data_IF_311986370935
#
_entry.id   IF_311986370935
#
_cell.length_a   1.000
_cell.length_b   1.000
_cell.length_c   1.000
_cell.angle_alpha   90.00
_cell.angle_beta   90.00
_cell.angle_gamma   90.00
#
_symmetry.space_group_name_H-M   'P 1'
#
loop_
_entity.id
_entity.type
_entity.pdbx_description
1 polymer ?
#
# COMPACT_ATOMS: atom_id res chain seq x y z
N UNK A 1 15.85 55.86 -21.30
CA UNK A 1 14.88 54.86 -20.97
C UNK A 1 14.68 53.84 -21.07
N UNK A 2 15.85 53.24 -21.29
CA UNK A 2 15.93 51.61 -21.14
C UNK A 2 16.29 50.85 -19.95
N UNK A 3 17.23 51.67 -19.26
CA UNK A 3 17.95 50.96 -18.19
C UNK A 3 16.79 50.49 -17.45
N UNK A 4 15.72 50.86 -16.83
CA UNK A 4 14.71 50.59 -15.79
C UNK A 4 13.66 49.18 -16.25
N UNK A 5 13.78 49.25 -17.67
CA UNK A 5 12.55 48.34 -18.30
C UNK A 5 13.55 46.69 -18.15
N UNK A 6 14.28 46.83 -18.08
CA UNK A 6 15.37 45.66 -17.29
C UNK A 6 14.99 45.25 -15.85
N UNK A 7 15.03 46.15 -15.14
CA UNK A 7 14.66 46.06 -13.64
C UNK A 7 13.39 45.92 -13.31
N UNK A 8 12.47 46.77 -14.02
CA UNK A 8 11.16 46.06 -13.45
C UNK A 8 10.55 44.68 -14.70
N UNK A 9 11.35 44.31 -15.68
CA UNK A 9 10.86 43.10 -16.21
C UNK A 9 11.22 41.90 -14.93
N UNK A 10 12.37 42.33 -14.35
CA UNK A 10 12.85 41.59 -13.41
C UNK A 10 12.15 41.10 -12.24
N UNK A 11 11.70 42.62 -11.95
CA UNK A 11 11.00 42.39 -10.77
C UNK A 11 9.14 41.82 -10.82
N UNK A 12 8.98 42.13 -12.17
CA UNK A 12 7.66 41.38 -12.33
C UNK A 12 8.18 39.77 -12.57
N UNK A 13 8.87 39.39 -13.26
CA UNK A 13 9.43 38.02 -12.89
C UNK A 13 9.06 37.37 -11.79
N UNK A 14 9.56 38.11 -10.83
CA UNK A 14 9.82 37.27 -9.31
C UNK A 14 8.53 37.72 -8.60
N UNK A 15 7.31 38.11 -9.25
CA UNK A 15 5.86 38.65 -8.71
C UNK A 15 5.29 37.76 -8.90
N UNK A 16 5.78 36.66 -9.91
CA UNK A 16 4.46 35.71 -10.38
C UNK A 16 4.57 34.31 -10.17
N UNK A 17 5.92 34.11 -9.22
CA UNK A 17 6.11 33.07 -8.60
C UNK A 17 5.37 32.28 -7.49
N UNK A 18 4.25 33.47 -7.23
CA UNK A 18 3.65 33.20 -5.61
C UNK A 18 1.70 33.15 -6.32
N UNK A 19 1.46 31.95 -6.78
CA UNK A 19 -0.15 31.19 -6.18
C UNK A 19 0.60 29.75 -6.58
N UNK A 20 0.58 29.14 -5.71
CA UNK A 20 0.64 27.38 -5.66
C UNK A 20 -1.01 27.38 -5.57
N UNK A 21 -2.08 26.89 -5.89
CA UNK A 21 -3.24 26.73 -5.84
C UNK A 21 -4.09 25.12 -5.30
N UNK A 22 -2.83 24.69 -5.14
CA UNK A 22 -2.93 23.25 -4.77
C UNK A 22 -1.52 23.14 -4.27
N UNK A 23 -1.88 22.22 -2.81
CA UNK A 23 -0.94 21.91 -2.15
C UNK A 23 -1.03 20.42 -2.05
N UNK A 24 -0.23 19.50 -1.90
CA UNK A 24 -0.52 18.09 -1.55
C UNK A 24 0.27 17.45 0.28
N UNK A 25 -0.50 16.99 0.63
CA UNK A 25 -0.50 16.52 1.96
C UNK A 25 -0.23 15.13 2.22
N UNK A 26 0.50 14.49 2.91
CA UNK A 26 0.51 13.58 3.33
C UNK A 26 0.17 12.69 4.80
N UNK A 27 -0.91 11.94 4.63
CA UNK A 27 -1.96 11.75 5.97
C UNK A 27 -1.53 10.34 6.22
N UNK A 28 -1.65 10.20 7.31
CA UNK A 28 -1.11 8.57 7.54
C UNK A 28 -2.92 8.21 8.09
N UNK A 29 -3.46 6.64 8.01
CA UNK A 29 -4.47 6.53 8.71
C UNK A 29 -4.71 4.88 8.60
N UNK A 30 -5.23 4.14 9.95
CA UNK A 30 -4.73 2.79 10.05
C UNK A 30 -5.81 2.16 9.21
N UNK A 31 -5.73 0.94 8.55
CA UNK A 31 -6.63 -0.15 7.45
C UNK A 31 -7.10 -1.79 8.62
N UNK A 32 -7.84 -1.95 8.71
CA UNK A 32 -8.21 -3.26 9.43
C UNK A 32 -7.25 -4.35 8.57
N UNK A 33 -6.85 -4.97 9.19
CA UNK A 33 -6.78 -6.36 8.82
C UNK A 33 -7.75 -7.12 8.53
N UNK A 34 -6.96 -8.64 6.99
CA UNK A 34 -8.50 -9.76 6.73
C UNK A 34 -8.65 -10.28 8.21
N UNK A 35 -7.46 -10.90 9.16
CA UNK A 35 -7.68 -11.73 9.69
C UNK A 35 -8.01 -11.03 11.15
N UNK A 36 -8.53 -11.63 11.90
CA UNK A 36 -9.35 -10.48 13.87
C UNK A 36 -8.84 -11.85 14.63
N UNK A 37 -7.88 -11.44 15.29
CA UNK A 37 -7.84 -12.02 16.82
C UNK A 37 -8.79 -11.74 18.02
N UNK A 38 -9.42 -13.16 18.79
CA UNK A 38 -10.00 -12.95 20.22
C UNK A 38 -8.67 -11.66 20.66
N UNK A 39 -9.49 -10.77 21.76
CA UNK A 39 -8.43 -10.01 22.35
C UNK A 39 -7.73 -11.03 23.28
N UNK A 40 -8.13 -12.08 23.60
CA UNK A 40 -7.65 -13.45 24.58
C UNK A 40 -6.19 -13.97 23.95
N UNK A 41 -5.97 -13.57 22.63
CA UNK A 41 -4.85 -14.41 22.25
C UNK A 41 -3.71 -13.28 22.36
N UNK A 42 -2.84 -13.12 23.27
CA UNK A 42 -2.00 -11.93 23.25
C UNK A 42 -0.40 -12.81 23.22
N UNK A 43 0.20 -13.84 23.36
CA UNK A 43 1.31 -14.10 22.82
C UNK A 43 0.89 -15.32 21.85
N UNK A 44 1.84 -14.86 21.08
CA UNK A 44 2.14 -15.75 19.68
C UNK A 44 3.26 -16.37 19.58
N UNK A 45 3.63 -17.54 18.56
CA UNK A 45 4.66 -18.36 18.65
C UNK A 45 4.72 -18.66 16.84
N UNK A 46 5.64 -17.84 16.44
CA UNK A 46 6.23 -18.07 15.01
C UNK A 46 6.90 -19.18 14.67
N UNK A 47 6.39 -20.24 14.17
CA UNK A 47 7.48 -20.83 13.55
C UNK A 47 7.93 -21.30 12.08
N UNK A 48 8.92 -22.48 11.82
CA UNK A 48 9.17 -22.12 10.06
C UNK A 48 8.66 -23.69 10.15
N UNK A 49 7.48 -23.86 9.13
CA UNK A 49 7.09 -25.47 8.97
C UNK A 49 6.85 -25.74 6.80
N UNK A 50 8.37 -24.64 7.02
CA UNK A 50 8.56 -24.75 5.34
C UNK A 50 9.52 -25.68 5.23
N UNK A 51 9.32 -27.13 4.26
CA UNK A 51 10.01 -28.29 3.94
C UNK A 51 11.44 -27.68 2.97
N UNK A 52 12.31 -28.24 2.95
CA UNK A 52 13.36 -28.18 2.52
C UNK A 52 12.78 -28.09 1.24
N UNK A 53 12.57 -28.92 0.77
CA UNK A 53 11.84 -29.03 -1.09
C UNK A 53 10.40 -28.99 -0.93
N UNK A 54 10.08 -27.57 -1.53
CA UNK A 54 8.60 -27.44 -1.29
C UNK A 54 8.14 -28.04 -2.50
N UNK A 55 6.68 -28.71 -2.10
CA UNK A 55 5.75 -29.44 -3.34
C UNK A 55 5.09 -28.38 -3.75
N UNK A 56 5.25 -27.54 -4.91
CA UNK A 56 4.97 -26.42 -5.42
C UNK A 56 4.24 -26.57 -6.85
N UNK A 57 2.94 -26.43 -7.18
CA UNK A 57 2.41 -26.23 -8.37
C UNK A 57 2.69 -24.72 -8.90
N UNK A 58 3.64 -24.89 -9.98
CA UNK A 58 3.85 -23.72 -10.54
C UNK A 58 2.73 -22.59 -10.60
N UNK A 59 2.85 -21.42 -9.90
CA UNK A 59 2.54 -20.31 -9.89
C UNK A 59 2.11 -19.97 -11.69
N UNK A 60 1.32 -20.48 -12.48
CA UNK A 60 1.17 -20.14 -13.50
C UNK A 60 0.10 -18.64 -13.68
N UNK A 61 0.84 -17.53 -14.05
CA UNK A 61 -0.08 -16.52 -14.37
C UNK A 61 -0.76 -16.75 -15.56
N UNK A 62 -1.65 -16.39 -15.73
CA UNK A 62 -2.31 -16.11 -17.60
C UNK A 62 -2.28 -15.55 -18.14
N UNK A 63 -0.63 -14.94 -18.30
CA UNK A 63 -0.31 -13.73 -19.04
C UNK A 63 1.13 -13.96 -19.32
N UNK A 64 1.92 -15.44 -19.02
CA UNK A 64 3.14 -15.71 -19.91
C UNK A 64 3.12 -15.03 -20.88
N UNK A 65 2.72 -15.16 -21.69
CA UNK A 65 2.45 -14.47 -23.22
C UNK A 65 2.04 -13.42 -23.56
N UNK A 66 2.35 -12.09 -22.12
CA UNK A 66 2.32 -10.58 -23.03
C UNK A 66 3.86 -10.47 -24.21
N UNK A 67 3.12 -10.09 -25.29
CA UNK A 67 3.95 -9.78 -26.50
C UNK A 67 5.10 -9.07 -25.69
N UNK A 68 6.35 -8.65 -26.42
CA UNK A 68 7.53 -7.90 -25.83
C UNK A 68 7.27 -6.73 -26.35
N UNK A 69 7.23 -5.55 -25.41
CA UNK A 69 7.22 -4.56 -25.84
C UNK A 69 8.35 -4.13 -27.49
N UNK A 70 7.91 -3.04 -27.86
CA UNK A 70 8.48 -2.86 -29.12
C UNK A 70 10.67 -2.68 -28.83
N UNK A 71 10.43 -2.07 -27.59
CA UNK A 71 12.05 -1.82 -26.73
C UNK A 71 12.53 -2.97 -26.30
N UNK A 72 11.91 -4.04 -25.72
CA UNK A 72 12.19 -5.24 -24.72
C UNK A 72 12.80 -6.26 -25.97
N UNK A 73 14.43 -6.28 -25.63
CA UNK A 73 15.33 -7.28 -26.46
C UNK A 73 15.20 -8.54 -25.72
N UNK A 74 15.51 -8.70 -24.51
CA UNK A 74 15.21 -10.27 -23.49
C UNK A 74 14.59 -9.88 -22.78
N UNK A 75 13.82 -11.18 -22.25
CA UNK A 75 13.10 -11.26 -21.28
C UNK A 75 13.60 -13.06 -20.92
N UNK A 76 13.73 -13.45 -19.57
CA UNK A 76 13.85 -14.29 -18.95
C UNK A 76 13.17 -14.18 -17.90
N UNK A 77 12.35 -15.44 -17.69
CA UNK A 77 11.19 -15.83 -16.47
C UNK A 77 11.85 -17.33 -16.19
N UNK A 78 12.36 -16.99 -14.30
CA UNK A 78 12.67 -17.94 -13.48
C UNK A 78 11.92 -18.05 -12.38
N UNK A 79 11.74 -19.06 -11.65
CA UNK A 79 11.34 -19.46 -10.01
C UNK A 79 11.78 -20.33 -9.12
N UNK A 80 11.43 -19.26 -8.26
CA UNK A 80 12.40 -19.67 -6.67
C UNK A 80 11.78 -19.89 -5.58
N UNK A 81 12.39 -21.13 -4.56
CA UNK A 81 12.13 -21.15 -3.28
C UNK A 81 12.71 -20.29 -2.68
N UNK A 82 11.50 -19.14 -1.87
CA UNK A 82 12.54 -18.56 -0.82
C UNK A 82 13.41 -19.68 0.72
N UNK A 83 14.43 -18.65 1.53
CA UNK A 83 14.80 -18.99 2.62
C UNK A 83 13.93 -18.99 3.78
N UNK A 84 13.43 -20.20 3.87
CA UNK A 84 11.70 -20.19 5.09
C UNK A 84 12.34 -19.96 6.38
N UNK A 85 13.84 -20.02 6.94
CA UNK A 85 14.47 -19.79 7.98
C UNK A 85 14.57 -18.08 7.89
N UNK A 86 14.83 -17.44 6.95
CA UNK A 86 15.14 -15.84 6.82
C UNK A 86 13.67 -15.64 7.02
N UNK A 87 12.84 -16.32 6.31
CA UNK A 87 11.29 -15.44 6.03
C UNK A 87 10.40 -15.71 7.54
N UNK A 88 10.81 -16.66 8.13
CA UNK A 88 9.99 -16.71 9.43
C UNK A 88 10.41 -15.69 10.47
N UNK A 89 12.12 -15.80 10.44
CA UNK A 89 12.46 -14.60 11.37
C UNK A 89 12.40 -13.22 11.16
N UNK A 90 12.07 -12.67 9.58
CA UNK A 90 11.45 -11.19 9.35
C UNK A 90 10.43 -11.43 9.23
N UNK A 91 9.46 -12.87 9.54
CA UNK A 91 8.19 -12.70 9.68
C UNK A 91 7.69 -12.12 11.27
N UNK A 92 8.11 -12.99 12.39
CA UNK A 92 8.33 -12.53 13.75
C UNK A 92 8.62 -11.34 14.13
N UNK A 93 9.84 -10.52 13.28
CA UNK A 93 10.38 -9.00 13.27
C UNK A 93 9.40 -8.52 13.39
N UNK A 94 8.53 -8.44 11.78
CA UNK A 94 7.51 -7.87 11.73
C UNK A 94 6.17 -7.64 12.34
N UNK A 95 5.98 -8.88 13.04
CA UNK A 95 4.78 -8.60 13.76
C UNK A 95 5.02 -8.34 15.11
N UNK A 96 6.48 -8.59 15.83
CA UNK A 96 6.89 -7.77 17.07
C UNK A 96 6.72 -6.43 16.66
N UNK A 97 7.39 -5.88 15.49
CA UNK A 97 7.31 -4.47 15.34
C UNK A 97 5.95 -3.41 15.39
N UNK A 98 4.89 -4.58 14.84
CA UNK A 98 3.47 -3.69 15.19
C UNK A 98 3.04 -3.42 16.49
N UNK A 99 3.32 -4.03 17.65
CA UNK A 99 3.44 -4.40 19.04
C UNK A 99 1.77 -4.58 19.17
N UNK A 100 1.40 -5.29 18.58
CA UNK A 100 -0.06 -6.20 18.53
C UNK A 100 -0.42 -7.23 19.42
N UNK A 101 0.68 -8.14 19.50
CA UNK A 101 0.41 -9.21 20.54
C UNK A 101 1.06 -8.92 21.51
N UNK A 102 1.60 -9.07 22.55
CA UNK A 102 1.94 -8.68 23.95
C UNK A 102 3.31 -9.36 23.59
N UNK A 103 3.72 -10.37 23.25
CA UNK A 103 4.57 -11.40 22.90
C UNK A 103 4.60 -11.90 21.50
N UNK A 104 6.20 -11.79 20.57
CA UNK A 104 6.03 -12.87 19.89
C UNK A 104 7.56 -14.04 19.67
N UNK A 105 7.11 -15.21 19.95
CA UNK A 105 7.93 -15.97 20.23
C UNK A 105 8.69 -16.76 18.77
N UNK A 106 10.09 -17.12 18.54
CA UNK A 106 10.13 -17.32 17.25
C UNK A 106 10.94 -18.64 18.21
N UNK A 107 10.71 -19.86 16.97
CA UNK A 107 11.03 -21.22 16.87
C UNK A 107 12.62 -21.19 16.24
N UNK A 108 13.19 -21.36 16.34
CA UNK A 108 14.59 -21.21 15.19
C UNK A 108 15.13 -22.60 15.22
N UNK A 109 13.87 -23.93 15.42
CA UNK A 109 14.08 -24.72 14.73
C UNK A 109 12.77 -24.95 13.37
N UNK A 110 13.48 -25.59 12.56
CA UNK A 110 12.73 -26.15 11.50
C UNK A 110 11.76 -27.19 11.28
N UNK A 111 10.39 -27.11 11.57
CA UNK A 111 9.83 -28.21 11.95
C UNK A 111 10.14 -29.83 11.17
N UNK A 112 10.41 -29.29 9.76
CA UNK A 112 10.21 -30.15 8.29
C UNK A 112 11.64 -30.62 8.08
N UNK A 113 12.84 -30.03 8.65
CA UNK A 113 13.97 -29.61 8.16
C UNK A 113 14.53 -31.31 7.96
N UNK A 114 13.79 -32.40 8.63
CA UNK A 114 14.17 -33.97 8.73
C UNK A 114 12.89 -34.86 7.84
N UNK A 115 11.81 -33.98 6.96
CA UNK A 115 11.13 -34.53 6.62
C UNK A 115 11.98 -35.39 5.44
N UNK A 116 11.60 -36.69 5.39
CA UNK A 116 12.23 -37.84 4.09
C UNK A 116 10.87 -38.05 3.57
N UNK A 117 9.63 -38.19 4.03
CA UNK A 117 8.74 -38.22 3.23
C UNK A 117 7.75 -37.15 3.06
N UNK A 118 7.05 -36.95 1.63
CA UNK A 118 6.18 -35.95 1.96
C UNK A 118 4.68 -36.26 2.68
N UNK A 119 4.49 -35.84 4.10
CA UNK A 119 3.66 -35.38 4.56
C UNK A 119 2.32 -34.06 5.03
N UNK A 120 1.30 -34.53 4.75
CA UNK A 120 -0.01 -33.52 5.10
C UNK A 120 0.62 -32.14 4.83
N UNK A 121 0.61 -31.03 4.56
CA UNK A 121 1.62 -29.78 4.04
C UNK A 121 1.40 -28.87 6.31
N UNK A 122 -0.05 -29.37 6.24
CA UNK A 122 -0.42 -28.51 7.52
C UNK A 122 0.24 -29.34 9.00
N UNK A 123 0.50 -27.99 10.23
CA UNK A 123 0.52 -29.07 11.52
C UNK A 123 -0.62 -30.06 11.73
N UNK A 124 -0.53 -30.89 12.60
CA UNK A 124 -1.81 -31.91 13.24
C UNK A 124 -1.82 -31.21 14.31
N UNK A 125 -2.73 -31.47 14.97
CA UNK A 125 -3.43 -30.74 16.11
C UNK A 125 -2.40 -30.95 17.37
N UNK A 126 -2.17 -32.57 17.24
CA UNK A 126 -1.04 -33.05 18.37
C UNK A 126 0.10 -32.15 18.39
N UNK A 127 0.50 -31.38 17.30
CA UNK A 127 1.83 -30.79 16.96
C UNK A 127 1.76 -29.63 17.50
N UNK A 128 0.34 -28.85 17.18
CA UNK A 128 0.43 -27.48 17.64
C UNK A 128 0.08 -27.18 18.89
N UNK A 129 -0.98 -28.32 19.83
CA UNK A 129 -0.77 -28.80 21.03
C UNK A 129 0.40 -28.84 22.23
N UNK A 130 1.31 -29.40 21.50
CA UNK A 130 2.69 -29.52 21.91
C UNK A 130 3.84 -28.32 21.90
N UNK A 131 3.38 -27.45 20.63
CA UNK A 131 4.57 -26.96 20.43
C UNK A 131 3.78 -25.18 21.37
N UNK A 132 2.64 -25.09 21.15
CA UNK A 132 1.87 -23.90 22.16
C UNK A 132 2.19 -24.11 23.67
N UNK A 133 2.04 -25.24 23.74
CA UNK A 133 2.50 -25.64 25.09
C UNK A 133 4.38 -25.53 26.21
N UNK A 134 4.76 -26.03 24.99
CA UNK A 134 6.60 -26.03 25.44
C UNK A 134 7.04 -24.62 25.05
N UNK A 135 6.27 -23.65 23.94
CA UNK A 135 6.63 -21.95 23.35
C UNK A 135 5.96 -21.21 24.88
N UNK A 136 5.01 -21.78 25.70
CA UNK A 136 3.74 -21.38 26.72
C UNK A 136 3.33 -19.83 25.74
N UNK A 137 2.84 -20.16 24.26
CA UNK A 137 2.17 -19.73 23.92
C UNK A 137 0.62 -19.91 23.61
N UNK A 138 -0.12 -18.78 23.33
CA UNK A 138 -1.93 -18.58 23.12
C UNK A 138 -2.32 -19.55 22.01
N UNK A 139 -1.50 -19.56 20.81
CA UNK A 139 -1.53 -19.81 19.18
C UNK A 139 0.26 -19.31 18.25
N UNK A 140 -0.03 -20.35 17.14
CA UNK A 140 0.69 -20.16 16.33
C UNK A 140 0.59 -19.28 15.31
N UNK A 141 1.76 -18.65 14.12
CA UNK A 141 1.88 -18.84 12.93
C UNK A 141 2.70 -19.35 12.25
N UNK A 142 2.55 -20.11 11.62
CA UNK A 142 3.66 -21.14 10.87
C UNK A 142 4.04 -20.69 9.58
N UNK A 143 4.97 -20.59 8.56
CA UNK A 143 5.67 -20.20 8.03
C UNK A 143 5.47 -21.75 6.75
N UNK A 144 4.61 -21.38 6.17
CA UNK A 144 4.50 -23.01 4.83
C UNK A 144 5.27 -22.87 3.98
N UNK A 145 4.82 -21.51 2.65
CA UNK A 145 5.74 -21.54 2.34
C UNK A 145 6.62 -20.14 1.51
N UNK A 146 7.57 -20.00 0.64
CA UNK A 146 7.83 -19.09 -0.03
C UNK A 146 7.76 -19.49 -1.13
N UNK A 147 7.23 -18.79 -2.24
CA UNK A 147 7.23 -19.11 -3.72
C UNK A 147 7.76 -17.99 -4.49
N UNK A 148 8.69 -17.79 -5.27
CA UNK A 148 8.74 -16.62 -6.25
C UNK A 148 8.99 -16.34 -7.62
N UNK A 149 8.58 -15.72 -8.19
CA UNK A 149 8.51 -15.69 -9.67
C UNK A 149 9.40 -14.09 -10.35
N UNK A 150 10.65 -14.70 -10.83
CA UNK A 150 11.11 -13.29 -11.18
C UNK A 150 10.83 -13.52 -12.85
N UNK A 151 11.20 -11.99 -13.11
CA UNK A 151 11.21 -11.60 -14.84
C UNK A 151 12.35 -10.51 -14.69
N UNK A 152 12.99 -10.98 -15.34
CA UNK A 152 14.39 -10.27 -16.08
C UNK A 152 14.50 -9.55 -17.32
N UNK A 153 14.47 -8.51 -17.59
CA UNK A 153 14.05 -7.84 -18.92
C UNK A 153 15.47 -6.86 -19.34
N UNK A 154 15.38 -6.97 -20.12
CA UNK A 154 16.69 -5.91 -21.36
C UNK A 154 15.78 -5.20 -22.15
N UNK A 155 15.87 -4.23 -21.72
CA UNK A 155 14.99 -2.90 -22.78
C UNK A 155 16.10 -2.09 -23.68
N UNK A 156 15.75 -1.45 -24.22
CA UNK A 156 16.43 -0.06 -25.29
C UNK A 156 15.69 0.95 -24.66
N UNK A 157 16.18 2.09 -24.40
CA UNK A 157 15.63 3.61 -24.27
C UNK A 157 16.08 4.43 -25.41
N UNK A 158 15.50 4.42 -26.61
CA UNK A 158 16.13 5.34 -27.51
C UNK A 158 16.27 6.81 -27.22
N UNK A 159 15.58 7.27 -26.24
CA UNK A 159 15.11 8.78 -26.02
C UNK A 159 16.70 8.79 -25.12
N UNK A 160 17.39 8.15 -24.54
CA UNK A 160 18.18 8.24 -23.97
C UNK A 160 19.77 7.86 -24.00
N UNK A 161 19.12 7.17 -25.35
CA UNK A 161 20.45 6.06 -25.82
C UNK A 161 21.36 4.87 -25.01
N UNK A 162 20.65 4.55 -23.77
CA UNK A 162 20.94 3.13 -23.21
C UNK A 162 20.08 2.25 -22.82
N UNK A 163 20.63 0.96 -22.22
CA UNK A 163 19.70 -0.37 -22.19
C UNK A 163 19.36 -0.13 -20.72
N UNK A 164 18.25 -0.41 -20.34
CA UNK A 164 17.79 -0.65 -19.00
C UNK A 164 17.76 -2.08 -18.94
N UNK A 165 18.40 -2.74 -17.67
CA UNK A 165 18.25 -4.15 -17.57
C UNK A 165 17.05 -3.88 -16.07
N UNK A 166 16.08 -4.75 -15.90
CA UNK A 166 15.12 -4.55 -15.15
C UNK A 166 14.94 -5.98 -14.69
N UNK A 167 14.75 -6.36 -12.99
CA UNK A 167 14.08 -7.68 -12.54
C UNK A 167 12.75 -7.22 -11.83
N UNK A 168 12.05 -7.45 -12.23
CA UNK A 168 10.61 -7.59 -11.59
C UNK A 168 10.42 -9.49 -11.40
N UNK A 169 10.60 -9.29 -9.39
CA UNK A 169 10.42 -10.19 -8.41
C UNK A 169 8.87 -10.47 -7.84
N UNK A 170 8.56 -10.94 -7.86
CA UNK A 170 7.21 -11.41 -7.35
C UNK A 170 7.05 -12.69 -6.28
N UNK A 171 6.65 -12.13 -5.11
CA UNK A 171 7.01 -13.21 -3.85
C UNK A 171 5.83 -13.49 -3.18
N UNK A 172 5.56 -14.57 -3.01
CA UNK A 172 4.23 -15.44 -2.74
C UNK A 172 4.50 -16.16 -1.50
N UNK A 173 4.08 -15.58 -0.41
CA UNK A 173 4.51 -16.41 1.11
C UNK A 173 3.30 -17.10 1.11
N UNK A 174 2.95 -18.42 1.97
CA UNK A 174 2.36 -18.69 2.54
C UNK A 174 2.42 -19.09 3.83
N UNK A 175 1.36 -18.42 5.17
CA UNK A 175 1.12 -18.05 6.40
C UNK A 175 -0.16 -19.22 6.65
N UNK A 176 -0.07 -19.71 7.93
CA UNK A 176 -1.34 -20.52 8.41
C UNK A 176 -1.47 -19.96 10.50
N UNK A 177 -2.19 -19.81 10.36
CA UNK A 177 -2.46 -19.50 12.20
C UNK A 177 -3.25 -21.05 12.73
N UNK A 178 -2.80 -20.98 13.81
CA UNK A 178 -3.17 -22.27 14.36
C UNK A 178 -3.88 -21.91 15.54
N UNK A 179 -5.20 -22.56 15.86
CA UNK A 179 -4.99 -22.55 17.84
C UNK A 179 -4.75 -23.68 18.47
N UNK A 180 -4.63 -24.18 19.28
CA UNK A 180 -5.04 -25.08 20.65
C UNK A 180 -6.34 -25.27 20.54
N UNK A 181 -6.29 -27.25 20.54
CA UNK A 181 -7.33 -27.83 20.66
C UNK A 181 -8.44 -28.04 19.15
N UNK A 182 -8.11 -26.95 18.24
CA UNK A 182 -8.57 -27.01 16.61
C UNK A 182 -8.07 -28.05 15.60
N UNK A 183 -8.89 -28.64 14.90
CA UNK A 183 -8.59 -29.73 13.98
C UNK A 183 -7.88 -28.53 12.68
N UNK A 184 -7.00 -28.46 12.34
CA UNK A 184 -6.42 -27.18 11.20
C UNK A 184 -6.39 -26.37 11.64
N UNK A 185 -5.89 -25.14 10.59
CA UNK A 185 -6.01 -23.85 10.61
C UNK A 185 -7.13 -23.00 10.80
N UNK A 186 -7.16 -22.25 11.65
CA UNK A 186 -7.66 -20.76 11.87
C UNK A 186 -7.94 -20.30 10.79
N UNK A 187 -7.06 -20.06 10.07
CA UNK A 187 -6.68 -18.85 8.75
C UNK A 187 -5.56 -19.23 8.08
N UNK A 188 -5.74 -19.71 6.45
CA UNK A 188 -4.60 -19.33 5.67
C UNK A 188 -4.51 -17.93 5.07
N UNK A 189 -3.68 -17.17 4.87
CA UNK A 189 -3.18 -16.66 4.58
C UNK A 189 -2.39 -16.44 3.34
N UNK A 190 -2.83 -16.44 2.23
CA UNK A 190 -1.70 -16.19 0.91
C UNK A 190 -1.98 -15.10 0.39
N UNK A 191 -0.33 -14.37 0.50
CA UNK A 191 -0.29 -12.91 0.01
C UNK A 191 0.21 -12.72 -0.81
N UNK A 192 0.43 -11.80 -1.84
CA UNK A 192 1.73 -11.47 -2.72
C UNK A 192 2.37 -10.26 -2.77
N UNK A 193 3.18 -9.69 -3.05
CA UNK A 193 3.85 -8.93 -3.20
C UNK A 193 4.99 -8.89 -4.50
N UNK A 194 5.37 -7.42 -4.81
CA UNK A 194 6.86 -7.59 -5.62
C UNK A 194 7.70 -6.77 -5.11
N UNK A 195 8.98 -6.60 -5.60
CA UNK A 195 10.12 -6.31 -5.43
C UNK A 195 11.00 -5.50 -6.92
N UNK A 196 11.17 -4.52 -6.87
CA UNK A 196 11.99 -4.10 -8.49
C UNK A 196 13.18 -3.71 -8.10
N UNK A 197 14.35 -3.96 -8.97
CA UNK A 197 15.57 -3.62 -9.45
C UNK A 197 15.87 -3.35 -10.53
N UNK A 198 16.37 -2.26 -10.92
CA UNK A 198 17.25 -1.60 -12.44
C UNK A 198 18.30 -1.13 -12.45
N UNK A 199 18.95 -1.31 -13.53
CA UNK A 199 19.98 -0.71 -13.61
C UNK A 199 20.10 -0.09 -15.49
N UNK A 200 20.54 1.23 -15.44
CA UNK A 200 20.46 1.42 -16.43
C UNK A 200 22.13 1.59 -17.13
N UNK A 201 22.44 1.24 -18.27
CA UNK A 201 23.91 1.44 -18.29
C UNK A 201 24.37 1.66 -20.44
N UNK A 202 25.14 2.40 -20.73
CA UNK A 202 25.46 2.25 -22.17
C UNK A 202 25.59 0.98 -23.00
N UNK A 203 25.70 -0.30 -22.38
CA UNK A 203 25.25 -1.57 -23.08
C UNK A 203 24.66 -2.42 -22.20
N UNK A 204 23.87 -3.83 -23.39
CA UNK A 204 23.15 -4.52 -23.18
C UNK A 204 23.77 -5.60 -21.94
N UNK A 205 25.00 -5.82 -21.73
CA UNK A 205 26.01 -6.37 -21.11
C UNK A 205 26.01 -5.71 -19.66
N UNK A 206 26.52 -4.91 -19.86
CA UNK A 206 26.50 -3.57 -18.56
C UNK A 206 25.33 -3.52 -17.85
N UNK A 207 24.12 -3.40 -18.57
CA UNK A 207 22.78 -3.21 -17.96
C UNK A 207 22.66 -4.71 -17.31
N UNK A 208 22.71 -6.15 -18.15
CA UNK A 208 22.23 -7.29 -16.94
C UNK A 208 23.15 -7.12 -16.11
N UNK A 209 24.65 -7.19 -16.04
CA UNK A 209 25.55 -7.50 -15.04
C UNK A 209 25.46 -6.06 -13.98
N UNK A 210 25.06 -4.99 -14.20
CA UNK A 210 24.83 -4.03 -12.80
C UNK A 210 22.95 -4.76 -12.13
N UNK A 211 22.66 -5.67 -12.24
CA UNK A 211 21.40 -6.29 -11.35
C UNK A 211 21.87 -7.13 -10.53
N UNK A 212 20.82 -6.92 -9.22
CA UNK A 212 21.62 -7.68 -8.09
C UNK A 212 21.36 -9.15 -8.60
N UNK A 213 22.65 -9.79 -8.05
CA UNK A 213 22.87 -11.02 -7.76
C UNK A 213 22.21 -11.95 -7.50
N UNK A 214 22.19 -13.48 -7.99
CA UNK A 214 20.60 -14.38 -7.68
C UNK A 214 20.56 -14.59 -6.01
N UNK A 215 21.71 -14.88 -5.48
CA UNK A 215 22.34 -15.20 -4.15
C UNK A 215 21.48 -13.66 -3.33
N UNK A 216 21.87 -12.47 -3.61
CA UNK A 216 21.46 -11.43 -2.67
C UNK A 216 19.60 -11.30 -2.93
N UNK A 217 19.40 -11.25 -4.15
CA UNK A 217 17.84 -11.38 -4.52
C UNK A 217 17.16 -11.92 -3.51
N UNK A 218 17.76 -13.82 -3.39
CA UNK A 218 16.88 -14.30 -3.03
C UNK A 218 17.02 -14.13 -1.64
N UNK A 219 17.90 -13.71 -0.68
CA UNK A 219 18.34 -13.23 0.28
C UNK A 219 17.34 -12.42 1.09
N UNK A 220 17.01 -11.06 -0.11
CA UNK A 220 16.43 -10.11 0.13
C UNK A 220 14.70 -10.57 0.05
N UNK A 221 14.51 -11.10 -0.74
CA UNK A 221 13.30 -11.35 -1.37
C UNK A 221 12.69 -12.15 -0.19
N UNK A 222 13.56 -13.15 0.13
CA UNK A 222 13.15 -13.82 1.77
C UNK A 222 12.89 -13.33 2.99
N UNK A 223 13.69 -12.66 2.97
CA UNK A 223 13.29 -11.34 3.78
C UNK A 223 11.98 -10.44 3.91
N UNK A 224 11.74 -9.82 2.94
CA UNK A 224 10.67 -9.05 2.24
C UNK A 224 9.17 -10.51 2.37
N UNK A 225 9.55 -11.93 2.02
CA UNK A 225 8.01 -12.93 1.87
C UNK A 225 7.53 -12.78 3.20
N UNK A 226 8.58 -12.62 4.52
CA UNK A 226 8.04 -12.25 6.06
C UNK A 226 7.32 -10.99 6.45
N UNK A 227 7.75 -9.56 5.53
CA UNK A 227 6.71 -8.75 5.41
C UNK A 227 5.37 -8.46 5.26
N UNK A 228 5.08 -9.70 4.30
CA UNK A 228 4.07 -9.43 3.67
C UNK A 228 2.79 -9.47 3.83
N UNK A 229 2.55 -10.87 4.72
CA UNK A 229 1.25 -11.70 5.41
C UNK A 229 1.28 -10.82 6.63
N UNK A 230 1.70 -9.48 6.99
CA UNK A 230 1.61 -8.86 8.23
C UNK A 230 0.42 -8.18 8.03
N UNK A 231 0.34 -7.53 7.40
CA UNK A 231 -0.64 -5.85 6.68
C UNK A 231 -1.94 -7.27 6.35
N UNK A 232 -2.03 -8.03 6.23
CA UNK A 232 -3.58 -9.14 5.72
C UNK A 232 -3.57 -9.45 7.49
N UNK A 233 -3.39 -9.66 8.03
CA UNK A 233 -3.10 -10.14 9.43
C UNK A 233 -3.07 -9.18 10.62
N UNK A 234 -2.67 -8.07 10.51
CA UNK A 234 -2.81 -7.05 11.72
C UNK A 234 -3.27 -5.74 10.91
N UNK A 235 -3.84 -4.90 11.65
CA UNK A 235 -4.11 -3.53 11.60
C UNK A 235 -2.76 -3.07 11.32
N UNK A 236 -3.00 -2.37 10.22
CA UNK A 236 -1.73 -1.58 9.54
C UNK A 236 -1.77 -0.21 9.01
N UNK A 237 -0.88 1.01 9.19
CA UNK A 237 -0.82 2.31 8.84
C UNK A 237 -0.59 2.21 7.32
N UNK A 238 -1.37 3.10 6.66
CA UNK A 238 -1.60 3.49 5.30
C UNK A 238 -0.98 4.80 5.69
N UNK A 239 0.12 5.18 4.56
CA UNK A 239 0.06 6.60 4.17
C UNK A 239 -0.57 7.13 2.57
N UNK A 240 -1.57 8.11 2.55
CA UNK A 240 -2.25 8.38 1.34
C UNK A 240 -1.88 9.74 0.93
N UNK A 241 -2.12 9.94 0.01
CA UNK A 241 -1.54 11.72 -0.98
C UNK A 241 -2.98 12.40 -0.89
N UNK A 242 -3.33 13.43 -0.15
CA UNK A 242 -4.65 14.66 0.07
C UNK A 242 -3.82 15.46 -0.83
N UNK A 243 -5.03 16.05 -1.72
CA UNK A 243 -4.60 17.73 -2.40
C UNK A 243 -5.28 18.79 -1.22
N UNK A 244 -4.41 19.67 -1.05
CA UNK A 244 -5.61 20.91 -0.39
C UNK A 244 -5.77 21.80 -1.77
N UNK A 245 -6.55 22.42 -1.91
CA UNK A 245 -6.72 22.92 -3.12
C UNK A 245 -6.63 24.85 -2.12
N UNK A 246 -5.81 25.65 -2.41
CA UNK A 246 -5.43 26.76 -1.10
C UNK A 246 -5.53 27.81 -1.86
N UNK A 247 -5.95 27.70 -3.39
CA UNK A 247 -6.03 29.13 -4.18
C UNK A 247 -7.71 29.47 -4.58
N UNK A 248 -8.05 30.44 -5.10
CA UNK A 248 -9.47 30.67 -5.38
C UNK A 248 -10.25 31.91 -4.85
N UNK A 249 -9.85 31.90 -3.49
CA UNK A 249 -11.01 33.01 -2.77
C UNK A 249 -9.99 33.71 -1.47
N UNK A 250 -10.13 34.56 -0.67
CA UNK A 250 -9.93 34.91 0.68
C UNK A 250 -9.48 34.27 1.41
N UNK A 251 -10.94 33.44 1.75
CA UNK A 251 -11.56 32.42 2.31
C UNK A 251 -10.49 31.09 2.45
N UNK A 252 -10.14 30.77 0.75
CA UNK A 252 -9.80 29.24 1.00
C UNK A 252 -8.12 30.12 1.03
N UNK A 253 -7.68 30.78 1.09
CA UNK A 253 -6.32 31.16 1.50
C UNK A 253 -6.17 31.28 3.04
N UNK A 254 -7.06 32.00 3.69
CA UNK A 254 -6.87 32.07 5.11
C UNK A 254 -7.07 30.59 5.82
N UNK A 255 -7.95 29.81 5.42
CA UNK A 255 -8.41 28.84 5.53
C UNK A 255 -6.60 27.53 5.47
N UNK A 256 -6.32 27.88 4.50
CA UNK A 256 -4.40 26.91 4.37
C UNK A 256 -3.71 27.40 5.76
N UNK A 257 -4.10 28.84 6.08
CA UNK A 257 -3.23 29.35 7.02
C UNK A 257 -3.35 28.77 7.88
N UNK A 258 -4.62 28.18 8.73
CA UNK A 258 -5.54 27.32 9.59
C UNK A 258 -4.83 26.04 9.86
N UNK A 259 -4.85 25.38 8.59
CA UNK A 259 -4.44 23.88 8.46
C UNK A 259 -3.18 24.07 8.79
N UNK A 260 -2.31 24.87 8.71
CA UNK A 260 -0.81 24.65 9.10
C UNK A 260 -0.86 24.74 10.16
N UNK A 261 -1.82 25.58 10.99
CA UNK A 261 -1.97 25.48 12.76
C UNK A 261 -2.80 24.40 13.16
N UNK A 262 -3.02 23.62 12.42
CA UNK A 262 -3.82 22.44 12.89
C UNK A 262 -5.52 22.57 13.38
N UNK A 263 -5.38 23.77 12.92
CA UNK A 263 -7.07 24.08 13.69
C UNK A 263 -8.04 23.80 12.18
N UNK A 264 -8.36 22.57 11.56
CA UNK A 264 -9.41 21.71 11.32
C UNK A 264 -10.67 22.53 10.84
N UNK A 265 -11.16 22.84 12.50
CA UNK A 265 -12.44 23.52 12.72
C UNK A 265 -12.26 24.50 11.62
N UNK A 266 -11.61 25.80 11.95
CA UNK A 266 -11.84 26.91 11.49
C UNK A 266 -11.42 26.91 10.24
N UNK A 267 -10.78 26.03 9.00
CA UNK A 267 -10.71 26.30 8.18
C UNK A 267 -11.60 25.63 7.50
N UNK A 268 -12.47 24.50 8.33
CA UNK A 268 -13.91 23.86 7.74
C UNK A 268 -14.96 25.00 7.21
N UNK A 269 -15.02 25.54 8.46
CA UNK A 269 -15.77 26.88 8.78
C UNK A 269 -15.87 27.57 7.16
N UNK A 270 -14.22 28.61 6.96
CA UNK A 270 -14.19 29.54 6.02
C UNK A 270 -14.23 28.43 4.39
N UNK A 271 -14.27 27.25 4.74
CA UNK A 271 -14.16 26.52 3.18
C UNK A 271 -16.22 26.65 2.72
N UNK A 272 -16.71 26.00 4.12
CA UNK A 272 -18.51 25.81 4.24
C UNK A 272 -18.69 27.86 3.78
N UNK A 273 -18.58 28.89 3.99
CA UNK A 273 -18.52 29.81 3.43
C UNK A 273 -18.81 30.45 2.25
N UNK A 274 -17.27 29.42 1.61
CA UNK A 274 -16.87 29.40 -0.39
C UNK A 274 -18.04 28.83 -0.84
N UNK A 275 -18.24 27.78 -0.16
CA UNK A 275 -18.96 26.39 -0.75
C UNK A 275 -20.61 27.24 -0.94
N UNK A 276 -20.91 27.93 0.32
CA UNK A 276 -22.14 28.56 0.17
C UNK A 276 -22.67 29.93 -0.87
N UNK A 277 -21.27 30.43 -1.38
CA UNK A 277 -21.34 31.62 -1.88
C UNK A 277 -21.45 31.21 -3.17
N UNK A 278 -20.55 30.29 -3.71
CA UNK A 278 -20.63 29.86 -5.05
C UNK A 278 -21.48 28.99 -5.26
N UNK A 279 -22.60 29.09 -6.64
CA UNK A 279 -23.65 28.71 -7.06
C UNK A 279 -23.09 27.12 -7.87
N UNK A 280 -21.91 27.18 -8.44
CA UNK A 280 -21.10 26.01 -9.09
C UNK A 280 -19.66 26.29 -9.38
N UNK A 281 -18.83 25.61 -10.17
CA UNK A 281 -17.27 25.53 -10.90
C UNK A 281 -16.86 25.23 -9.76
N UNK A 282 -15.05 25.70 -10.26
CA UNK A 282 -14.00 24.52 -9.63
C UNK A 282 -14.07 25.21 -8.43
N UNK A 283 -14.63 26.77 -7.96
CA UNK A 283 -13.96 27.11 -6.09
C UNK A 283 -15.42 26.40 -5.73
N UNK A 284 -16.66 25.80 -6.11
CA UNK A 284 -17.69 25.06 -5.02
C UNK A 284 -16.91 23.48 -5.06
N UNK A 285 -16.16 23.21 -5.59
CA UNK A 285 -16.23 22.07 -5.86
C UNK A 285 -14.56 22.02 -5.07
N UNK A 286 -13.49 22.72 -5.32
CA UNK A 286 -12.52 22.72 -4.31
C UNK A 286 -13.12 22.92 -2.67
N UNK A 287 -13.89 23.90 -2.06
CA UNK A 287 -14.04 23.92 -1.13
C UNK A 287 -14.69 22.90 -0.44
N UNK A 288 -16.07 21.76 -1.17
CA UNK A 288 -16.40 20.43 -0.95
C UNK A 288 -15.53 19.94 -0.48
N UNK A 289 -14.70 19.67 -1.67
CA UNK A 289 -13.14 18.72 -1.26
C UNK A 289 -12.48 19.01 -0.04
N UNK A 290 -11.88 20.13 0.28
CA UNK A 290 -11.54 20.38 1.35
C UNK A 290 -12.34 20.34 2.91
N UNK A 291 -13.64 20.57 2.75
CA UNK A 291 -14.78 20.54 3.59
C UNK A 291 -14.53 18.69 4.14
N UNK A 292 -14.43 17.68 2.98
CA UNK A 292 -14.38 16.20 3.43
C UNK A 292 -12.75 15.87 3.69
N UNK A 293 -12.18 16.49 3.21
CA UNK A 293 -10.50 16.13 3.74
C UNK A 293 -10.10 17.08 5.71
N UNK A 294 -10.42 18.07 6.16
CA UNK A 294 -10.93 18.57 6.91
C UNK A 294 -11.72 17.52 7.87
N UNK A 295 -12.80 17.33 7.65
CA UNK A 295 -13.20 16.06 8.31
C UNK A 295 -12.97 14.80 8.17
N UNK A 296 -12.11 14.20 7.56
CA UNK A 296 -11.45 13.12 7.28
C UNK A 296 -10.33 13.41 7.93
N UNK A 297 -9.56 14.80 8.44
CA UNK A 297 -7.89 14.57 9.57
C UNK A 297 -8.96 14.60 11.22
N UNK A 298 -10.14 14.98 10.82
CA UNK A 298 -10.82 14.81 12.48
C UNK A 298 -11.26 13.56 13.07
N UNK A 299 -10.71 12.30 12.09
CA UNK A 299 -11.65 10.68 12.12
C UNK A 299 -13.34 11.17 12.25
N UNK A 300 -13.91 12.15 11.24
CA UNK A 300 -15.14 11.81 11.14
C UNK A 300 -15.48 11.66 9.52
N UNK A 301 -15.08 10.25 9.82
CA UNK A 301 -15.16 9.92 7.95
C UNK A 301 -16.67 9.75 7.74
N UNK A 302 -17.91 9.03 8.06
CA UNK A 302 -18.90 9.77 7.46
C UNK A 302 -19.52 10.85 7.18
N UNK A 303 -18.96 11.92 7.78
CA UNK A 303 -19.02 13.52 7.41
C UNK A 303 -18.36 13.61 5.87
N UNK A 304 -17.01 13.24 5.96
CA UNK A 304 -16.09 13.09 4.94
C UNK A 304 -16.83 13.10 3.81
N UNK A 305 -17.28 11.58 3.80
CA UNK A 305 -17.64 10.83 2.53
C UNK A 305 -18.98 11.88 1.84
N UNK A 306 -19.74 12.08 2.95
CA UNK A 306 -20.52 13.23 2.29
C UNK A 306 -20.55 14.50 1.50
N UNK A 307 -19.56 14.86 2.02
CA UNK A 307 -18.91 15.94 1.27
C UNK A 307 -17.99 15.37 0.22
N UNK A 308 -17.40 14.53 0.43
CA UNK A 308 -16.55 13.74 -0.79
C UNK A 308 -18.00 14.27 -2.23
N UNK A 309 -18.96 13.27 -1.84
CA UNK A 309 -19.88 13.21 -2.65
C UNK A 309 -20.08 14.73 -2.95
N UNK A 310 -21.02 15.24 -2.50
CA UNK A 310 -21.19 17.03 -2.71
C UNK A 310 -19.81 17.61 -3.67
N UNK A 311 -18.51 17.20 -3.64
CA UNK A 311 -17.58 17.74 -4.32
C UNK A 311 -17.57 16.82 -5.48
N UNK A 312 -17.69 15.46 -5.65
CA UNK A 312 -17.92 14.86 -6.92
C UNK A 312 -18.90 15.30 -7.80
N UNK A 313 -20.10 15.02 -7.20
CA UNK A 313 -21.38 16.11 -7.94
C UNK A 313 -20.53 17.04 -8.59
N UNK A 314 -20.31 18.41 -7.92
CA UNK A 314 -19.71 19.42 -8.93
C UNK A 314 -18.71 19.26 -10.09
N UNK A 315 -17.89 18.36 -9.56
CA UNK A 315 -16.85 18.33 -10.09
C UNK A 315 -17.77 17.64 -11.80
N UNK A 316 -18.72 16.39 -11.36
CA UNK A 316 -19.49 16.19 -12.71
C UNK A 316 -19.79 16.85 -13.65
N UNK A 317 -20.50 18.17 -13.68
CA UNK A 317 -20.41 19.46 -13.76
C UNK A 317 -19.55 20.08 -14.26
N UNK A 318 -18.47 20.16 -13.67
CA UNK A 318 -17.03 20.97 -14.17
C UNK A 318 -16.90 20.31 -15.12
N UNK A 319 -16.74 19.01 -15.26
CA UNK A 319 -15.45 17.96 -16.42
C UNK A 319 -16.65 17.89 -17.65
N UNK A 320 -17.86 18.32 -17.47
CA UNK A 320 -19.07 18.16 -18.52
C UNK A 320 -19.39 16.76 -18.72
N UNK A 321 -19.21 15.73 -17.88
CA UNK A 321 -19.49 14.31 -17.95
C UNK A 321 -20.63 13.98 -19.16
N UNK A 322 -21.30 14.42 -19.07
CA UNK A 322 -22.65 14.19 -19.53
C UNK A 322 -22.49 14.67 -21.02
N UNK A 323 -21.81 15.57 -21.78
CA UNK A 323 -21.51 16.16 -22.95
C UNK A 323 -20.45 15.10 -23.46
N UNK A 324 -19.51 14.21 -22.52
CA UNK A 324 -18.54 13.36 -22.77
C UNK A 324 -19.04 12.05 -22.98
N UNK A 325 -20.08 10.99 -22.23
CA UNK A 325 -20.57 10.10 -22.32
C UNK A 325 -20.45 9.44 -23.43
N UNK A 326 -20.99 10.03 -24.69
CA UNK A 326 -21.16 9.77 -25.91
C UNK A 326 -20.10 10.09 -26.89
N UNK A 327 -18.82 10.11 -26.31
CA UNK A 327 -17.59 10.65 -27.41
C UNK A 327 -17.12 9.31 -26.83
N UNK A 328 -16.77 8.87 -28.54
CA UNK A 328 -15.89 8.22 -28.22
C UNK A 328 -14.14 8.10 -27.87
N UNK A 329 -13.37 7.58 -27.15
CA UNK A 329 -11.73 8.02 -26.59
C UNK A 329 -11.66 9.12 -25.94
N UNK A 330 -12.85 9.47 -25.01
CA UNK A 330 -12.64 10.05 -23.24
C UNK A 330 -11.45 9.59 -22.49
N UNK A 331 -10.73 10.14 -22.28
CA UNK A 331 -9.16 10.21 -21.63
C UNK A 331 -9.23 10.80 -20.48
N UNK A 332 -8.51 10.35 -19.42
CA UNK A 332 -8.57 10.49 -17.79
C UNK A 332 -8.40 11.95 -18.19
N UNK A 333 -6.90 12.70 -18.57
CA UNK A 333 -6.80 14.00 -19.08
C UNK A 333 -8.27 14.75 -19.59
N UNK A 334 -9.25 14.08 -19.85
CA UNK A 334 -10.65 14.97 -20.19
C UNK A 334 -11.60 14.76 -19.12
N UNK A 335 -11.27 14.33 -18.04
CA UNK A 335 -11.97 14.34 -16.55
C UNK A 335 -11.62 14.54 -15.82
N UNK A 336 -10.32 15.01 -15.50
CA UNK A 336 -9.41 15.36 -14.40
C UNK A 336 -9.95 15.13 -12.85
N UNK A 337 -10.87 16.52 -12.80
CA UNK A 337 -11.40 16.78 -11.27
C UNK A 337 -12.30 15.67 -10.73
N UNK A 338 -13.20 15.21 -11.88
CA UNK A 338 -14.03 14.48 -11.52
C UNK A 338 -13.24 13.07 -11.36
N UNK A 339 -12.56 12.38 -12.02
CA UNK A 339 -11.26 11.32 -11.88
C UNK A 339 -10.92 11.52 -10.44
N UNK A 340 -10.24 12.26 -10.17
CA UNK A 340 -9.42 12.68 -9.04
C UNK A 340 -10.17 12.67 -7.26
N UNK A 341 -11.47 12.99 -7.70
CA UNK A 341 -12.35 13.05 -6.50
C UNK A 341 -13.13 12.11 -6.34
N UNK A 342 -13.26 11.42 -7.51
CA UNK A 342 -13.94 9.49 -6.93
C UNK A 342 -12.69 9.01 -6.76
N UNK A 343 -11.79 9.07 -6.92
CA UNK A 343 -10.43 8.93 -6.45
C UNK A 343 -10.22 8.71 -4.77
N UNK A 344 -10.73 9.61 -4.43
CA UNK A 344 -10.33 10.19 -3.46
C UNK A 344 -12.03 9.80 -2.27
N UNK A 345 -12.85 9.70 -2.89
CA UNK A 345 -14.19 9.58 -2.60
C UNK A 345 -14.13 7.78 -2.32
N UNK A 346 -14.02 7.10 -3.03
CA UNK A 346 -13.53 5.19 -2.91
C UNK A 346 -12.79 5.49 -1.88
N UNK A 347 -11.67 5.44 -1.86
CA UNK A 347 -10.38 5.47 -0.55
C UNK A 347 -11.50 6.17 1.03
N UNK A 348 -12.21 7.23 0.68
CA UNK A 348 -12.92 7.42 2.46
C UNK A 348 -13.93 6.11 2.14
N UNK A 349 -14.57 5.50 1.49
CA UNK A 349 -15.62 4.59 1.32
C UNK A 349 -15.15 3.24 2.24
N UNK A 350 -14.14 2.97 1.61
CA UNK A 350 -13.08 1.41 1.80
C UNK A 350 -12.86 1.82 3.31
N UNK A 351 -12.46 2.63 3.58
CA UNK A 351 -11.49 3.54 4.86
C UNK A 351 -13.38 3.32 5.94
N UNK A 352 -14.57 3.55 5.35
CA UNK A 352 -15.75 3.95 6.55
C UNK A 352 -16.13 2.07 6.60
N UNK A 353 -16.08 1.17 5.59
CA UNK A 353 -16.47 -0.08 5.29
C UNK A 353 -15.32 -0.88 6.51
N UNK A 354 -14.15 -0.39 6.48
CA UNK A 354 -13.28 -1.36 7.26
C UNK A 354 -13.70 -0.61 8.59
N UNK A 355 -14.01 0.48 9.02
CA UNK A 355 -13.93 0.88 10.28
C UNK A 355 -14.44 -0.26 11.43
N UNK A 356 -15.73 -0.17 11.62
CA UNK A 356 -16.61 -1.63 12.19
C UNK A 356 -15.38 -2.46 12.62
N UNK A 357 -14.79 -3.04 11.85
CA UNK A 357 -13.73 -4.04 12.07
C UNK A 357 -12.10 -3.48 12.73
N UNK A 358 -12.07 -2.69 12.16
CA UNK A 358 -10.66 -1.91 12.69
C UNK A 358 -10.93 -1.70 13.91
N UNK A 359 -11.99 -0.96 14.47
CA UNK A 359 -12.57 -0.75 15.76
C UNK A 359 -12.34 -2.03 17.04
N UNK A 360 -13.11 -3.24 16.42
CA UNK A 360 -12.75 -4.67 17.01
C UNK A 360 -11.27 -5.00 17.20
N UNK A 361 -10.34 -4.57 16.15
CA UNK A 361 -9.27 -5.20 15.96
C UNK A 361 -8.45 -4.40 17.24
N UNK A 362 -8.71 -3.19 17.30
CA UNK A 362 -8.18 -1.98 18.08
C UNK A 362 -8.81 -2.46 19.58
N UNK A 363 -9.79 -2.77 20.05
CA UNK A 363 -10.46 -2.63 21.50
C UNK A 363 -9.53 -3.49 22.23
N UNK A 364 -8.52 -4.39 21.88
CA UNK A 364 -7.30 -5.25 22.56
C UNK A 364 -6.53 -4.42 23.36
N UNK A 365 -6.38 -2.81 22.72
CA UNK A 365 -5.26 -1.95 23.59
C UNK A 365 -6.40 -0.89 23.98
N UNK A 366 -8.08 -1.44 24.60
CA UNK A 366 -8.71 -0.37 25.12
C UNK A 366 -8.50 -0.52 26.94
N UNK A 367 -8.11 -1.52 26.89
CA UNK A 367 -7.97 -1.98 28.54
C UNK A 367 -6.62 -1.65 29.51
N UNK A 368 -5.58 -1.38 28.55
CA UNK A 368 -4.31 -1.44 28.40
C UNK A 368 -3.73 0.33 29.34
N UNK A 369 -4.93 1.36 29.40
CA UNK A 369 -5.07 2.74 29.53
C UNK A 369 -5.51 3.00 30.90
#
# INVERSE_FOLDING_TARGET
MTKYSYSLLVCCVLLFSGCQSIEQLSIDYMLPAEVSFPSALRRVAVVNNMPPIPDNKLILEENDEKKKDETEIARKTKYFNGDGKIATESLAEALANENYFDEVIICDSALRAHDMIPRESSLSKEEVEKLTQSLDADFLIALENVQMRSIRKIEYLPEWGVYAGTLDLKVYPTVKVYLPQRNGPMVTVNASDSIFWDHAAPSMAQAGAGLISEKEMLREASEFAGTIPVSHMLPHWKTASRYLFTGGSVNMRDAAVFVREDNWDKAIELWKQTYEKKKKGKQKMYAAYNIALGYEMQDSIHTAEEWALKAQKVAYDVDKIDEKKTQEGVDLMDIPNYFAITRYLNELQERKEGMTRLNAQMERFKNDF
#
